data_IF_066166657246
#
_entry.id   IF_066166657246
#
_cell.length_a   1.000
_cell.length_b   1.000
_cell.length_c   1.000
_cell.angle_alpha   90.00
_cell.angle_beta   90.00
_cell.angle_gamma   90.00
#
_symmetry.space_group_name_H-M   'P 1'
#
loop_
_entity.id
_entity.type
_entity.pdbx_description
1 polymer ?
#
# COMPACT_ATOMS: atom_id res chain seq x y z
N UNK A 1 25.29 20.00 39.37
CA UNK A 1 23.79 20.50 38.24
C UNK A 1 23.74 20.15 36.73
N UNK A 2 24.79 20.62 35.92
CA UNK A 2 25.14 20.01 34.86
C UNK A 2 24.89 18.90 33.92
N UNK A 3 25.50 18.03 34.92
CA UNK A 3 24.72 16.65 34.77
C UNK A 3 23.19 16.18 34.22
N UNK A 4 22.48 16.60 35.06
CA UNK A 4 21.13 16.13 35.45
C UNK A 4 20.60 16.94 34.02
N UNK A 5 20.95 18.24 33.98
CA UNK A 5 19.94 19.00 32.93
C UNK A 5 20.97 18.70 31.39
N UNK A 6 22.04 17.76 31.27
CA UNK A 6 22.15 17.16 29.89
C UNK A 6 21.43 15.63 29.82
N UNK A 7 21.17 14.68 30.80
CA UNK A 7 20.51 13.58 31.17
C UNK A 7 18.99 13.40 30.68
N UNK A 8 18.70 14.61 31.12
CA UNK A 8 17.24 15.30 31.06
C UNK A 8 16.70 15.71 29.38
N UNK A 9 17.85 16.24 28.84
CA UNK A 9 17.80 16.83 27.74
C UNK A 9 17.87 15.40 26.85
N UNK A 10 18.63 14.41 27.01
CA UNK A 10 18.87 13.54 26.02
C UNK A 10 17.02 12.46 26.18
N UNK A 11 16.60 12.90 27.38
CA UNK A 11 15.56 11.88 27.62
C UNK A 11 14.56 12.51 26.83
N UNK A 12 14.44 14.05 27.11
CA UNK A 12 13.40 14.49 26.19
C UNK A 12 13.51 14.44 24.71
N UNK A 13 14.80 14.22 23.92
CA UNK A 13 15.24 14.02 22.55
C UNK A 13 14.45 12.77 22.20
N UNK A 14 14.84 12.14 23.50
CA UNK A 14 14.96 10.81 22.79
C UNK A 14 13.20 10.17 22.62
N UNK A 15 12.68 11.02 23.53
CA UNK A 15 10.92 10.77 23.84
C UNK A 15 9.90 10.96 22.42
N UNK A 16 10.67 12.47 22.38
CA UNK A 16 10.11 13.13 21.20
C UNK A 16 10.35 12.43 19.71
N UNK A 17 11.83 11.44 19.69
CA UNK A 17 12.44 10.93 18.79
C UNK A 17 10.99 9.35 18.51
N UNK A 18 11.17 9.01 19.65
CA UNK A 18 9.95 7.90 19.67
C UNK A 18 8.47 8.36 19.03
N UNK A 19 8.44 8.98 19.73
CA UNK A 19 7.09 9.49 19.44
C UNK A 19 6.75 9.99 17.87
N UNK A 20 7.91 10.54 17.19
CA UNK A 20 7.92 10.92 15.66
C UNK A 20 7.73 9.56 15.15
N UNK A 21 8.37 8.52 15.32
CA UNK A 21 8.79 7.18 14.63
C UNK A 21 7.40 6.45 14.96
N UNK A 22 6.67 6.67 16.57
CA UNK A 22 5.07 5.95 16.40
C UNK A 22 4.41 6.58 15.25
N UNK A 23 4.46 7.93 15.11
CA UNK A 23 3.38 9.01 14.73
C UNK A 23 3.50 8.67 13.12
N UNK A 24 4.46 8.28 12.71
CA UNK A 24 4.06 8.16 11.20
C UNK A 24 3.54 6.90 10.39
N UNK A 25 3.72 6.12 11.14
CA UNK A 25 2.88 4.32 10.54
C UNK A 25 1.35 4.71 10.68
N UNK A 26 1.39 5.50 11.59
CA UNK A 26 -0.35 5.76 12.04
C UNK A 26 -0.80 7.02 11.24
N UNK A 27 -0.18 7.46 10.70
CA UNK A 27 -0.58 8.47 9.43
C UNK A 27 -0.85 8.14 8.13
N UNK A 28 0.15 6.98 7.47
CA UNK A 28 0.34 6.80 6.47
C UNK A 28 -1.35 5.32 6.74
N UNK A 29 -2.42 5.98 6.34
CA UNK A 29 -3.23 4.85 5.99
C UNK A 29 -2.92 4.07 4.33
N UNK A 30 -2.45 3.35 5.04
CA UNK A 30 -2.66 1.69 3.68
C UNK A 30 -3.88 1.92 3.01
N UNK A 31 -3.72 2.16 1.71
CA UNK A 31 -4.85 2.03 0.96
C UNK A 31 -5.79 1.16 0.75
N UNK A 32 -4.86 -0.12 0.60
CA UNK A 32 -5.79 -1.52 0.82
C UNK A 32 -6.05 -2.22 1.95
N UNK A 33 -6.00 -1.36 3.08
CA UNK A 33 -6.17 -1.74 4.70
C UNK A 33 -7.87 -0.84 5.21
N UNK A 34 -8.44 -0.48 4.22
CA UNK A 34 -9.87 -0.15 4.87
C UNK A 34 -10.52 -1.42 4.64
N UNK A 35 -10.54 -2.09 6.07
CA UNK A 35 -11.85 -3.03 6.50
C UNK A 35 -11.44 -4.21 7.37
N UNK A 36 -10.78 -3.18 8.52
CA UNK A 36 -10.69 -3.57 10.13
C UNK A 36 -12.41 -4.09 10.74
N UNK A 37 -12.94 -3.81 9.61
CA UNK A 37 -14.57 -4.03 9.79
C UNK A 37 -15.16 -5.10 8.36
N UNK A 38 -15.25 -6.40 9.12
CA UNK A 38 -16.27 -7.46 8.44
C UNK A 38 -16.43 -7.13 6.86
N UNK A 39 -14.92 -7.52 5.76
CA UNK A 39 -14.52 -7.80 4.86
C UNK A 39 -15.72 -8.50 4.40
N UNK A 40 -16.94 -8.25 3.41
CA UNK A 40 -17.83 -9.03 3.09
C UNK A 40 -17.40 -9.76 2.05
N UNK A 41 -18.00 -10.76 1.68
CA UNK A 41 -17.05 -11.81 0.96
C UNK A 41 -16.63 -11.04 -0.95
N UNK A 42 -15.46 -11.23 -0.69
CA UNK A 42 -15.28 -10.88 -1.90
C UNK A 42 -15.11 -11.78 -2.90
N UNK A 43 -15.72 -11.47 -4.28
CA UNK A 43 -15.33 -12.05 -5.57
C UNK A 43 -14.26 -11.42 -6.17
N UNK A 44 -13.52 -12.14 -6.51
CA UNK A 44 -11.93 -11.85 -7.35
C UNK A 44 -12.02 -12.63 -8.44
N UNK A 45 -11.51 -12.05 -9.91
CA UNK A 45 -11.15 -12.50 -10.95
C UNK A 45 -9.95 -12.36 -11.27
N UNK A 46 -8.90 -13.44 -12.02
CA UNK A 46 -7.88 -13.25 -12.34
C UNK A 46 -7.63 -13.69 -13.85
N UNK A 47 -6.34 -12.82 -14.31
CA UNK A 47 -6.19 -12.36 -16.00
C UNK A 47 -4.60 -12.47 -15.98
N UNK A 48 -3.61 -13.12 -16.83
CA UNK A 48 -2.64 -13.54 -16.88
C UNK A 48 -2.63 -12.43 -18.22
N UNK A 49 -1.46 -11.68 -18.40
CA UNK A 49 -1.38 -11.07 -19.46
C UNK A 49 0.32 -10.33 -19.51
N UNK A 50 0.82 -10.05 -21.20
CA UNK A 50 2.11 -9.37 -21.09
C UNK A 50 2.25 -8.21 -20.67
N UNK A 51 3.20 -7.70 -19.78
CA UNK A 51 3.50 -6.48 -19.74
C UNK A 51 4.94 -5.74 -20.47
N UNK A 52 4.47 -5.03 -21.21
CA UNK A 52 5.68 -4.47 -22.13
C UNK A 52 6.94 -4.28 -20.87
N UNK A 53 8.44 -4.49 -20.39
CA UNK A 53 9.40 -4.35 -19.55
C UNK A 53 9.27 -5.47 -18.61
N UNK A 54 8.45 -6.37 -18.84
CA UNK A 54 8.36 -7.53 -18.31
C UNK A 54 8.54 -8.90 -18.16
N UNK A 55 9.25 -9.43 -18.06
CA UNK A 55 9.90 -10.80 -18.60
C UNK A 55 8.61 -11.85 -18.47
N UNK A 56 8.23 -12.02 -17.39
CA UNK A 56 7.74 -13.24 -17.07
C UNK A 56 6.13 -13.12 -17.35
N UNK A 57 5.40 -12.02 -18.02
CA UNK A 57 4.26 -11.53 -17.68
C UNK A 57 3.75 -10.95 -16.26
N UNK A 58 2.23 -10.27 -16.27
CA UNK A 58 1.83 -9.62 -15.17
C UNK A 58 0.36 -10.70 -14.84
N UNK A 59 0.37 -11.37 -14.08
CA UNK A 59 -1.08 -11.40 -13.10
C UNK A 59 -1.65 -10.24 -12.51
N UNK A 60 -2.90 -10.41 -13.00
CA UNK A 60 -4.29 -9.42 -12.56
C UNK A 60 -4.64 -10.22 -11.64
N UNK A 61 -5.27 -9.26 -10.40
CA UNK A 61 -6.37 -9.91 -9.81
C UNK A 61 -6.99 -8.65 -9.42
N UNK A 62 -8.50 -8.79 -9.64
CA UNK A 62 -9.71 -7.64 -9.54
C UNK A 62 -10.35 -8.13 -8.57
N UNK A 63 -10.44 -7.33 -7.16
CA UNK A 63 -11.64 -6.98 -6.22
C UNK A 63 -12.84 -6.67 -6.62
N UNK A 64 -13.55 -7.31 -6.91
CA UNK A 64 -14.65 -6.92 -7.81
C UNK A 64 -15.79 -6.30 -6.91
N UNK A 65 -16.12 -6.49 -5.64
CA UNK A 65 -16.67 -6.08 -4.36
C UNK A 65 -15.79 -4.95 -3.70
N UNK A 66 -14.58 -4.64 -3.71
CA UNK A 66 -14.16 -3.53 -3.53
C UNK A 66 -13.09 -1.94 -4.63
N UNK A 67 -13.53 -2.65 -5.77
CA UNK A 67 -13.02 -2.17 -6.65
C UNK A 67 -11.54 -1.43 -6.71
N UNK A 68 -10.96 -3.07 -6.59
CA UNK A 68 -9.57 -2.91 -6.24
C UNK A 68 -8.30 -4.25 -7.35
N UNK A 69 -7.62 -3.23 -7.54
CA UNK A 69 -6.59 -4.71 -8.73
C UNK A 69 -5.33 -4.40 -8.18
N UNK A 70 -5.02 -5.47 -8.24
CA UNK A 70 -3.51 -5.89 -8.19
C UNK A 70 -2.98 -6.17 -9.09
N UNK A 71 -1.63 -5.65 -9.70
CA UNK A 71 -0.57 -6.54 -10.74
C UNK A 71 0.47 -7.09 -9.80
N UNK A 72 0.70 -8.58 -10.26
CA UNK A 72 2.15 -9.34 -9.77
C UNK A 72 2.91 -10.02 -10.99
N UNK A 73 3.86 -10.38 -10.51
CA UNK A 73 4.98 -10.64 -11.45
C UNK A 73 5.74 -11.62 -10.60
N UNK A 74 5.80 -12.93 -11.55
CA UNK A 74 6.64 -13.94 -11.38
C UNK A 74 7.83 -13.46 -11.06
N UNK A 75 8.66 -12.88 -9.99
CA UNK A 75 10.26 -13.36 -10.26
C UNK A 75 11.14 -14.62 -9.96
N UNK A 76 11.74 -14.80 -11.12
CA UNK A 76 12.26 -16.08 -11.18
C UNK A 76 13.61 -16.30 -10.38
N UNK A 77 14.33 -14.75 -10.43
CA UNK A 77 15.76 -15.25 -9.27
C UNK A 77 15.80 -15.30 -8.23
N UNK A 78 14.52 -14.73 -7.42
CA UNK A 78 13.83 -14.94 -5.98
C UNK A 78 13.19 -15.94 -5.66
N UNK A 79 12.43 -16.84 -6.56
CA UNK A 79 11.18 -18.18 -6.91
C UNK A 79 10.62 -17.54 -6.00
N UNK A 80 9.51 -15.83 -6.33
CA UNK A 80 8.59 -15.45 -5.73
C UNK A 80 7.62 -14.37 -6.18
N UNK A 81 6.67 -14.25 -5.76
CA UNK A 81 5.74 -13.55 -6.39
C UNK A 81 5.94 -11.69 -5.80
N UNK A 82 6.10 -10.80 -7.08
CA UNK A 82 6.28 -9.52 -6.58
C UNK A 82 5.26 -8.68 -7.17
N UNK A 83 4.93 -7.72 -6.24
CA UNK A 83 3.55 -7.01 -6.79
C UNK A 83 4.17 -5.64 -7.48
N UNK A 84 3.69 -5.84 -8.47
CA UNK A 84 3.70 -4.22 -9.52
C UNK A 84 3.07 -3.56 -9.40
N UNK A 85 1.82 -3.47 -8.84
CA UNK A 85 0.96 -2.08 -8.36
C UNK A 85 -0.19 -2.87 -7.74
N UNK A 86 -0.88 -1.45 -7.37
CA UNK A 86 -1.84 -1.24 -6.72
C UNK A 86 -2.84 -0.61 -7.35
N UNK A 87 -4.28 -0.38 -7.95
CA UNK A 87 -5.35 0.59 -8.43
C UNK A 87 -6.19 0.35 -7.56
N UNK A 88 -6.89 1.64 -7.64
CA UNK A 88 -8.23 1.68 -7.24
C UNK A 88 -9.08 2.00 -8.23
N UNK A 89 -9.51 1.00 -8.71
CA UNK A 89 -10.55 1.31 -9.91
C UNK A 89 -11.72 2.35 -9.65
N UNK A 90 -12.60 1.80 -8.23
CA UNK A 90 -13.68 3.12 -8.14
C UNK A 90 -12.83 4.83 -7.96
N UNK A 91 -11.18 4.64 -7.19
CA UNK A 91 -11.32 6.28 -7.68
C UNK A 91 -11.05 6.85 -9.29
N UNK A 92 -10.52 5.13 -10.30
CA UNK A 92 -10.41 5.75 -11.23
C UNK A 92 -11.50 6.17 -12.37
N UNK A 93 -12.78 5.08 -12.18
CA UNK A 93 -14.00 5.45 -12.59
C UNK A 93 -14.82 6.74 -12.70
N UNK A 94 -14.30 7.64 -11.38
CA UNK A 94 -14.40 9.07 -10.84
C UNK A 94 -13.86 9.94 -11.81
N UNK A 95 -12.44 9.77 -12.34
CA UNK A 95 -11.82 10.77 -13.00
C UNK A 95 -12.22 10.62 -14.69
N UNK A 96 -12.61 9.01 -15.04
CA UNK A 96 -13.08 9.21 -16.51
C UNK A 96 -14.61 9.42 -16.81
N UNK A 97 -15.54 9.52 -16.32
CA UNK A 97 -16.84 9.93 -15.92
C UNK A 97 -16.70 11.70 -16.37
N UNK A 98 -15.59 12.32 -16.65
CA UNK A 98 -16.04 13.92 -16.60
C UNK A 98 -15.67 13.96 -18.37
N UNK A 99 -16.60 14.72 -18.54
CA UNK A 99 -17.14 14.80 -19.84
C UNK A 99 -16.13 15.41 -20.68
N UNK A 100 -15.20 14.72 -21.52
CA UNK A 100 -14.32 15.99 -22.28
C UNK A 100 -14.72 17.07 -23.31
N UNK A 101 -14.46 18.13 -22.74
CA UNK A 101 -14.95 19.39 -23.77
C UNK A 101 -15.13 18.96 -25.13
#
# INVERSE_FOLDING_TARGET
MRQRSRIVALTIANAILLCAIVAIPLSKRADGQERLGIRSHATYSMGGGNVPGVATGALYIVDQTHDEMLSLMWNDSVKSMTILGYRNLAADSAVSSRPRP
#
